data_IF_049708985217
#
_entry.id   IF_049708985217
#
_cell.length_a   1.000
_cell.length_b   1.000
_cell.length_c   1.000
_cell.angle_alpha   90.00
_cell.angle_beta   90.00
_cell.angle_gamma   90.00
#
_symmetry.space_group_name_H-M   'P 1'
#
loop_
_entity.id
_entity.type
_entity.pdbx_description
1 polymer ?
#
# COMPACT_ATOMS: atom_id res chain seq x y z
N UNK A 1 28.59 11.49 -14.44
CA UNK A 1 28.22 11.67 -15.96
C UNK A 1 26.39 11.57 -15.77
N UNK A 2 25.73 12.19 -15.47
CA UNK A 2 24.22 12.43 -15.93
C UNK A 2 23.89 11.53 -16.99
N UNK A 3 23.41 9.93 -16.41
CA UNK A 3 23.13 8.97 -17.08
C UNK A 3 21.73 8.44 -17.12
N UNK A 4 21.01 8.98 -17.96
CA UNK A 4 19.60 7.84 -17.68
C UNK A 4 19.91 7.10 -19.04
N UNK A 5 19.73 5.80 -19.35
CA UNK A 5 20.06 4.91 -19.90
C UNK A 5 19.01 3.23 -19.16
N UNK A 6 18.14 2.72 -20.54
CA UNK A 6 17.76 1.27 -20.20
C UNK A 6 18.74 0.13 -21.16
N UNK A 7 18.80 -1.01 -20.79
CA UNK A 7 19.35 -2.28 -21.35
C UNK A 7 18.75 -3.32 -20.93
N UNK A 8 18.28 -3.94 -22.24
CA UNK A 8 16.66 -4.90 -22.01
C UNK A 8 17.45 -6.60 -22.39
N UNK A 9 16.19 -7.49 -21.95
CA UNK A 9 16.33 -8.57 -23.15
C UNK A 9 14.44 -8.46 -23.27
N UNK A 10 14.04 -7.99 -22.55
CA UNK A 10 12.24 -7.88 -22.69
C UNK A 10 11.68 -6.65 -21.97
N UNK A 11 11.45 -5.50 -21.93
CA UNK A 11 11.24 -4.43 -21.69
C UNK A 11 11.57 -3.03 -22.00
N UNK A 12 10.49 -2.28 -22.06
CA UNK A 12 10.65 -0.55 -22.64
C UNK A 12 10.46 0.19 -22.04
N UNK A 13 10.83 1.35 -21.62
CA UNK A 13 10.27 3.02 -21.17
C UNK A 13 9.31 3.38 -22.05
N UNK A 14 8.00 3.41 -22.44
CA UNK A 14 7.45 4.16 -23.09
C UNK A 14 6.98 5.35 -22.35
N UNK A 15 7.10 6.67 -22.43
CA UNK A 15 6.64 8.24 -22.57
C UNK A 15 5.81 8.42 -23.55
N UNK A 16 4.47 7.82 -23.87
CA UNK A 16 3.47 8.03 -24.47
C UNK A 16 2.99 9.23 -24.37
N UNK A 17 2.43 9.95 -25.21
CA UNK A 17 1.40 10.68 -24.72
C UNK A 17 -0.04 9.93 -23.63
N UNK A 18 -0.01 10.10 -23.04
CA UNK A 18 -1.06 9.60 -21.88
C UNK A 18 -0.45 8.75 -21.08
N UNK A 19 0.04 8.00 -21.05
CA UNK A 19 0.64 7.11 -20.36
C UNK A 19 1.85 7.44 -19.45
N UNK A 20 1.83 7.71 -17.94
CA UNK A 20 2.70 8.13 -17.05
C UNK A 20 4.32 8.50 -17.01
N UNK A 21 3.89 9.29 -15.86
CA UNK A 21 5.08 10.15 -15.74
C UNK A 21 5.47 10.37 -14.26
N UNK A 22 6.79 10.72 -13.85
CA UNK A 22 7.90 10.90 -12.77
C UNK A 22 7.71 12.18 -12.37
N UNK A 23 7.13 12.77 -11.04
CA UNK A 23 7.64 14.63 -10.71
C UNK A 23 8.08 14.84 -9.70
N UNK A 24 9.45 15.41 -9.86
CA UNK A 24 10.10 15.72 -9.06
C UNK A 24 10.17 16.95 -8.39
N UNK A 25 10.47 17.24 -7.10
CA UNK A 25 10.56 18.85 -6.34
C UNK A 25 10.94 19.78 -6.63
N UNK A 26 11.19 20.42 -6.11
CA UNK A 26 12.35 22.33 -6.65
C UNK A 26 13.57 22.27 -6.44
N UNK A 27 13.81 21.58 -5.42
CA UNK A 27 15.36 20.75 -5.55
C UNK A 27 15.81 19.77 -6.88
N UNK A 28 14.91 19.18 -7.17
CA UNK A 28 14.92 17.78 -8.16
C UNK A 28 15.36 16.96 -7.04
N UNK A 29 14.68 16.84 -5.58
CA UNK A 29 14.51 15.81 -4.62
C UNK A 29 13.52 14.94 -3.89
N UNK A 30 11.88 15.10 -4.54
CA UNK A 30 10.89 14.41 -3.78
C UNK A 30 9.77 14.11 -5.60
N UNK A 31 9.85 12.82 -5.67
CA UNK A 31 8.43 12.61 -6.97
C UNK A 31 7.18 11.70 -6.64
N UNK A 32 6.18 12.35 -7.43
CA UNK A 32 4.75 11.02 -7.31
C UNK A 32 4.93 10.51 -8.94
N UNK A 33 5.14 9.12 -9.12
CA UNK A 33 4.95 8.59 -10.36
C UNK A 33 3.86 7.39 -10.58
N UNK A 34 2.79 7.82 -11.39
CA UNK A 34 1.69 7.32 -11.70
C UNK A 34 1.65 6.80 -13.53
N UNK A 35 1.43 5.27 -13.39
CA UNK A 35 1.04 4.61 -14.82
C UNK A 35 -0.24 4.50 -14.65
N UNK A 36 -1.33 4.31 -15.65
CA UNK A 36 -2.82 3.69 -15.64
C UNK A 36 -2.88 3.54 -17.04
N UNK A 37 -3.40 2.16 -17.52
CA UNK A 37 -3.74 1.63 -18.95
C UNK A 37 -5.42 1.99 -19.01
N UNK A 38 -5.97 2.10 -18.38
CA UNK A 38 -7.65 2.54 -18.79
C UNK A 38 -8.06 1.96 -17.74
N UNK A 39 -7.79 1.33 -16.39
CA UNK A 39 -9.04 0.65 -15.58
C UNK A 39 -8.07 1.29 -14.30
N UNK A 40 -6.93 0.94 -13.51
CA UNK A 40 -6.45 1.19 -12.03
C UNK A 40 -5.11 1.68 -12.57
N UNK A 41 -4.87 1.90 -11.08
CA UNK A 41 -3.51 2.23 -10.86
C UNK A 41 -2.71 1.17 -9.80
N UNK A 42 -2.27 0.15 -10.59
CA UNK A 42 -1.82 -0.99 -9.53
C UNK A 42 -0.12 -1.32 -9.11
N UNK A 43 -0.24 -0.94 -7.63
CA UNK A 43 0.85 -1.66 -6.99
C UNK A 43 1.21 -3.66 -6.73
N UNK A 44 1.77 -3.65 -7.47
CA UNK A 44 1.99 -5.40 -7.60
C UNK A 44 3.37 -5.33 -6.19
N UNK A 45 2.68 -5.72 -4.99
CA UNK A 45 4.22 -6.24 -4.90
C UNK A 45 4.56 -7.88 -4.36
N UNK A 46 6.03 -8.09 -4.56
CA UNK A 46 6.29 -9.99 -4.52
C UNK A 46 7.22 -9.96 -3.79
N UNK A 47 7.33 -11.18 -2.95
CA UNK A 47 7.70 -11.43 -2.02
C UNK A 47 8.46 -10.30 -0.79
N UNK A 48 7.67 -9.60 -0.94
CA UNK A 48 7.53 -8.48 0.05
C UNK A 48 6.69 -8.49 1.15
N UNK A 49 7.03 -8.36 2.54
CA UNK A 49 6.93 -8.77 3.69
C UNK A 49 5.73 -7.65 4.37
N UNK A 50 5.86 -6.23 3.90
CA UNK A 50 5.17 -4.99 4.02
C UNK A 50 5.25 -3.86 2.93
N UNK A 51 3.89 -3.29 2.73
CA UNK A 51 4.30 -1.95 2.22
C UNK A 51 4.26 -0.90 2.98
N UNK A 52 4.77 0.05 3.62
CA UNK A 52 5.17 1.29 4.52
C UNK A 52 4.86 2.11 3.65
N UNK A 53 4.24 2.58 4.66
CA UNK A 53 3.79 4.61 4.49
C UNK A 53 4.16 5.29 5.77
N UNK A 54 5.46 5.55 5.81
CA UNK A 54 5.98 6.32 6.16
C UNK A 54 6.60 7.93 6.45
N UNK A 55 6.51 8.70 7.44
CA UNK A 55 5.89 10.16 7.69
C UNK A 55 5.15 11.13 6.58
N UNK A 56 3.94 9.88 7.00
CA UNK A 56 2.76 10.44 6.73
C UNK A 56 1.85 10.78 8.00
N UNK A 57 1.56 11.89 8.05
CA UNK A 57 0.20 12.36 9.11
C UNK A 57 -0.91 11.74 8.80
N UNK A 58 -1.28 11.08 7.89
CA UNK A 58 -2.83 10.65 7.62
C UNK A 58 -3.10 9.95 6.37
N UNK A 59 -3.25 8.55 6.67
CA UNK A 59 -3.66 7.95 5.93
C UNK A 59 -5.24 8.21 5.34
N UNK A 60 -5.68 8.30 4.09
CA UNK A 60 -7.13 8.71 3.38
C UNK A 60 -7.96 7.75 2.34
N UNK A 61 -8.59 7.11 2.88
CA UNK A 61 -9.52 6.34 1.36
C UNK A 61 -10.78 7.31 1.23
N UNK A 62 -10.85 7.79 -0.24
CA UNK A 62 -11.62 8.27 -0.20
C UNK A 62 -13.01 8.04 -0.29
N UNK A 63 -13.95 7.75 -1.44
CA UNK A 63 -15.28 7.25 -1.57
C UNK A 63 -15.06 5.70 -1.65
N UNK A 64 -13.97 5.42 -1.73
CA UNK A 64 -13.41 3.61 -1.13
C UNK A 64 -14.20 3.12 0.12
N UNK A 65 -14.38 1.87 -0.11
CA UNK A 65 -14.31 1.11 0.77
C UNK A 65 -13.14 0.66 1.37
N UNK A 66 -12.52 0.71 2.40
CA UNK A 66 -11.66 -0.56 2.61
C UNK A 66 -12.13 -1.64 2.99
N UNK A 67 -11.66 -2.78 2.39
CA UNK A 67 -11.63 -4.21 2.23
C UNK A 67 -10.16 -4.85 3.37
N UNK A 68 -10.73 -5.43 4.12
CA UNK A 68 -9.49 -6.33 4.61
C UNK A 68 -10.19 -7.52 4.63
N UNK A 69 -8.79 -8.30 4.48
CA UNK A 69 -8.81 -10.04 3.74
C UNK A 69 -9.10 -10.77 5.70
N UNK A 70 -10.38 -11.11 5.88
CA UNK A 70 -10.63 -12.14 6.87
C UNK A 70 -9.58 -13.11 6.82
N UNK A 71 -9.48 -13.17 8.92
CA UNK A 71 -8.47 -14.17 9.06
C UNK A 71 -8.94 -14.98 10.79
N UNK A 72 -8.30 -15.98 10.80
CA UNK A 72 -8.73 -16.71 11.79
C UNK A 72 -8.69 -16.30 13.74
N UNK A 73 -7.10 -15.20 13.57
CA UNK A 73 -7.11 -14.47 14.53
C UNK A 73 -5.53 -13.53 14.29
N UNK A 74 -5.90 -12.42 15.04
CA UNK A 74 -4.55 -11.61 15.11
C UNK A 74 -3.14 -12.08 14.52
N UNK A 75 -2.67 -10.34 13.65
CA UNK A 75 -1.47 -11.49 13.57
C UNK A 75 -0.25 -11.06 14.64
N UNK A 76 0.88 -10.77 14.80
CA UNK A 76 2.11 -11.08 15.63
C UNK A 76 1.93 -9.74 16.38
N UNK A 77 2.11 -9.60 17.82
CA UNK A 77 1.77 -8.44 18.13
C UNK A 77 3.40 -7.25 17.83
N UNK A 78 3.08 -6.23 17.58
CA UNK A 78 3.73 -5.13 17.50
C UNK A 78 4.19 -4.31 18.08
N UNK A 79 5.52 -3.85 19.43
CA UNK A 79 5.15 -2.92 20.49
C UNK A 79 4.91 -1.73 20.02
N UNK A 80 4.08 -1.38 20.80
CA UNK A 80 3.85 0.52 20.58
C UNK A 80 2.73 0.48 19.08
N UNK A 81 2.15 -0.54 18.79
CA UNK A 81 1.34 -0.26 17.57
C UNK A 81 -0.06 -1.28 17.95
N UNK A 82 -1.29 -1.04 17.49
CA UNK A 82 -2.15 -2.11 17.66
C UNK A 82 -2.89 -2.13 15.74
N UNK A 83 -3.95 -3.77 16.08
CA UNK A 83 -4.13 -3.68 14.56
C UNK A 83 -5.44 -3.88 14.55
N UNK A 84 -5.97 -3.49 13.53
CA UNK A 84 -7.45 -3.50 13.13
C UNK A 84 -7.55 -4.55 12.22
N UNK A 85 -8.60 -5.73 12.38
CA UNK A 85 -8.68 -6.98 11.37
C UNK A 85 -9.75 -7.63 12.14
N UNK A 86 -10.55 -8.04 10.78
CA UNK A 86 -11.50 -9.21 9.98
C UNK A 86 -11.43 -10.32 10.73
N UNK A 87 -12.12 -11.01 11.15
CA UNK A 87 -12.42 -12.21 11.68
C UNK A 87 -13.39 -13.36 10.96
N UNK A 88 -12.92 -14.46 10.30
CA UNK A 88 -13.23 -15.27 9.99
C UNK A 88 -14.69 -16.00 10.17
N UNK A 89 -15.79 -15.21 11.04
CA UNK A 89 -16.99 -15.93 11.71
C UNK A 89 -18.15 -15.71 10.46
N UNK A 90 -19.21 -16.15 10.79
CA UNK A 90 -20.35 -16.18 9.99
C UNK A 90 -21.39 -15.45 10.84
N UNK A 91 -21.70 -14.30 10.69
CA UNK A 91 -21.17 -13.05 10.38
C UNK A 91 -19.73 -12.88 10.51
N UNK A 92 -19.10 -12.04 9.22
CA UNK A 92 -17.74 -11.98 9.88
C UNK A 92 -17.67 -10.74 10.70
N UNK A 93 -16.77 -10.75 11.72
CA UNK A 93 -16.64 -9.76 13.07
C UNK A 93 -15.32 -8.73 13.06
N UNK A 94 -15.72 -7.64 13.08
CA UNK A 94 -14.45 -6.43 13.38
C UNK A 94 -13.77 -6.12 14.72
N UNK A 95 -12.47 -6.76 14.20
CA UNK A 95 -11.91 -6.80 15.89
C UNK A 95 -10.72 -6.05 15.92
N UNK A 96 -10.07 -4.88 17.07
CA UNK A 96 -8.84 -4.30 17.49
C UNK A 96 -8.26 -5.35 17.99
N UNK A 97 -7.04 -5.54 18.26
CA UNK A 97 -5.57 -5.77 18.97
C UNK A 97 -4.69 -4.87 19.62
N UNK A 98 -4.75 -4.86 20.81
CA UNK A 98 -4.12 -3.63 21.46
C UNK A 98 -2.09 -4.19 21.30
N UNK A 99 -1.61 -3.10 21.46
CA UNK A 99 0.46 -3.24 21.85
C UNK A 99 0.71 -4.30 22.44
N UNK A 100 -0.35 -4.98 23.87
CA UNK A 100 -0.03 -6.04 24.16
C UNK A 100 -0.73 -7.05 24.28
N UNK A 101 -1.41 -7.48 23.18
CA UNK A 101 -2.43 -8.58 22.15
C UNK A 101 -3.55 -8.66 23.05
N UNK A 102 -4.16 -7.87 23.46
CA UNK A 102 -5.19 -8.04 24.18
C UNK A 102 -6.49 -7.38 22.76
N UNK A 103 -7.29 -8.84 23.16
CA UNK A 103 -8.48 -8.52 21.50
C UNK A 103 -9.57 -7.79 22.09
N UNK A 104 -9.88 -7.12 21.37
CA UNK A 104 -11.51 -6.58 21.37
C UNK A 104 -12.43 -6.52 20.39
N UNK A 105 -13.51 -7.11 20.65
CA UNK A 105 -14.32 -7.32 19.30
C UNK A 105 -14.97 -5.92 19.19
N UNK A 106 -15.13 -4.80 18.10
CA UNK A 106 -16.28 -4.20 17.42
C UNK A 106 -17.24 -3.78 17.16
N UNK A 107 -17.36 -4.67 16.00
CA UNK A 107 -18.94 -4.97 15.84
C UNK A 107 -18.74 -6.84 15.08
#
# INVERSE_FOLDING_TARGET
VEQFAFNSMAGFLSVMRGNAVRIWNSNNTDFVAMSHDGTDFNFAFTNTLDANFTGLTRFKIGAASLYISEKAAAGDDFGGLGQLWVKNTNPTQLWFTDDLGNDTQIV
#
